data_IF_489859567724
#
_entry.id   IF_489859567724
#
_cell.length_a   1.000
_cell.length_b   1.000
_cell.length_c   1.000
_cell.angle_alpha   90.00
_cell.angle_beta   90.00
_cell.angle_gamma   90.00
#
_symmetry.space_group_name_H-M   'P 1'
#
loop_
_entity.id
_entity.type
_entity.pdbx_description
1 polymer ?
#
# COMPACT_ATOMS: atom_id res chain seq x y z
N UNK A 1 0.21 7.58 12.48
CA UNK A 1 0.60 7.80 11.49
C UNK A 1 1.68 6.93 10.93
N UNK A 2 2.58 6.31 11.13
CA UNK A 2 3.17 4.94 10.39
C UNK A 2 2.38 3.70 9.39
N UNK A 3 1.41 3.51 9.88
CA UNK A 3 0.40 2.60 8.87
C UNK A 3 0.21 3.15 7.62
N UNK A 4 -0.27 4.33 7.97
CA UNK A 4 -0.31 4.94 6.62
C UNK A 4 0.33 5.55 5.47
N UNK A 5 1.62 5.53 5.95
CA UNK A 5 2.69 5.78 5.53
C UNK A 5 3.37 5.03 4.26
N UNK A 6 3.33 3.78 5.23
CA UNK A 6 3.99 2.20 4.92
C UNK A 6 3.06 1.65 3.47
N UNK A 7 1.83 2.02 4.08
CA UNK A 7 0.48 1.64 3.12
C UNK A 7 0.61 2.32 1.27
N UNK A 8 1.36 3.63 1.57
CA UNK A 8 1.71 4.26 0.27
C UNK A 8 3.25 4.52 -0.01
N UNK A 9 4.39 4.32 0.74
CA UNK A 9 5.51 4.52 0.52
C UNK A 9 6.17 3.10 1.00
N UNK A 10 5.88 2.24 -0.72
CA UNK A 10 6.63 0.58 -0.13
C UNK A 10 7.29 0.53 -1.35
N UNK A 11 8.11 -0.38 -1.27
CA UNK A 11 9.33 -0.18 -2.71
C UNK A 11 8.45 -0.65 -4.00
N UNK A 12 7.60 -1.71 -3.99
CA UNK A 12 6.46 -1.72 -4.79
C UNK A 12 5.44 -0.90 -5.22
N UNK A 13 5.33 0.07 -4.91
CA UNK A 13 4.28 1.24 -5.04
C UNK A 13 4.69 1.33 -6.52
N UNK A 14 3.00 1.78 -7.37
CA UNK A 14 3.75 2.70 -8.68
C UNK A 14 2.69 3.46 -8.71
N UNK A 15 2.51 4.55 -9.71
CA UNK A 15 1.73 5.49 -9.84
C UNK A 15 1.10 5.93 -11.02
N UNK A 16 -0.06 5.12 -11.80
CA UNK A 16 -0.22 5.12 -13.38
C UNK A 16 -0.13 6.84 -13.74
N UNK A 17 0.55 6.72 -14.76
CA UNK A 17 0.62 7.94 -15.97
C UNK A 17 -0.77 8.16 -16.32
N UNK A 18 -1.31 8.72 -17.19
CA UNK A 18 -2.11 9.37 -18.04
C UNK A 18 -2.88 8.35 -18.86
N UNK A 19 -2.48 7.45 -20.07
CA UNK A 19 -2.59 6.43 -20.36
C UNK A 19 -3.42 5.28 -20.00
N UNK A 20 -2.24 5.04 -19.24
CA UNK A 20 -2.79 3.49 -18.08
C UNK A 20 -4.08 3.68 -16.75
N UNK A 21 -4.57 5.24 -16.95
CA UNK A 21 -4.84 5.43 -15.47
C UNK A 21 -6.29 4.77 -15.46
N UNK A 22 -6.62 4.01 -14.21
CA UNK A 22 -7.76 3.28 -14.29
C UNK A 22 -8.77 3.72 -12.75
N UNK A 23 -9.26 4.17 -11.97
CA UNK A 23 -9.62 4.63 -10.76
C UNK A 23 -8.91 2.82 -10.09
N UNK A 24 -9.42 1.90 -10.72
CA UNK A 24 -9.43 0.81 -9.37
C UNK A 24 -7.45 0.51 -9.52
N UNK A 25 -7.09 0.72 -10.89
CA UNK A 25 -5.39 0.64 -10.96
C UNK A 25 -4.67 1.46 -10.16
N UNK A 26 -5.19 3.16 -10.06
CA UNK A 26 -4.49 3.79 -9.18
C UNK A 26 -4.84 3.60 -7.62
N UNK A 27 -5.89 2.93 -6.88
CA UNK A 27 -5.96 2.39 -5.85
C UNK A 27 -5.25 1.34 -5.82
N UNK A 28 -5.36 0.16 -6.19
CA UNK A 28 -4.09 -0.67 -5.72
C UNK A 28 -3.37 -1.04 -6.34
N UNK A 29 -2.33 0.25 -7.07
CA UNK A 29 -1.29 0.28 -7.53
C UNK A 29 -0.57 0.90 -6.28
N UNK A 30 -1.01 1.91 -5.98
CA UNK A 30 -0.23 3.18 -4.94
C UNK A 30 -0.66 2.44 -3.43
N UNK A 31 -1.29 1.77 -3.69
CA UNK A 31 -1.52 1.54 -2.01
C UNK A 31 -1.50 -0.14 -1.83
N UNK A 32 -1.73 -0.62 -0.56
CA UNK A 32 -0.95 -2.37 -0.12
C UNK A 32 -2.05 -2.65 0.83
N UNK A 33 -2.00 -4.26 0.60
CA UNK A 33 -1.97 -4.76 1.82
C UNK A 33 -1.09 -5.07 2.64
N UNK A 34 -0.83 -4.57 4.35
CA UNK A 34 0.12 -4.91 5.26
C UNK A 34 -0.79 -6.22 5.77
N UNK A 35 0.91 -7.39 5.71
CA UNK A 35 0.87 -8.63 6.02
C UNK A 35 0.80 -8.24 7.51
N UNK A 36 -0.12 -8.47 8.74
CA UNK A 36 0.07 -8.62 9.85
C UNK A 36 -0.75 -9.94 10.66
N UNK A 37 0.08 -10.30 11.95
CA UNK A 37 -0.95 -11.17 12.81
C UNK A 37 -2.44 -10.83 12.95
N UNK A 38 -3.25 -11.88 13.19
CA UNK A 38 -4.68 -11.59 13.50
C UNK A 38 -4.35 -10.87 14.92
N UNK A 39 -4.19 -10.99 15.62
CA UNK A 39 -3.91 -9.69 16.85
C UNK A 39 -3.84 -8.52 16.89
N UNK A 40 -2.52 -8.20 15.66
CA UNK A 40 -2.56 -6.59 14.94
C UNK A 40 -3.69 -6.48 13.92
N UNK A 41 -4.07 -7.61 13.24
CA UNK A 41 -5.67 -6.68 13.05
C UNK A 41 -6.56 -6.39 13.89
N UNK A 42 -6.54 -7.41 14.42
CA UNK A 42 -7.70 -6.33 16.02
C UNK A 42 -7.26 -5.07 16.46
N UNK A 43 -6.27 -5.25 16.40
CA UNK A 43 -5.54 -4.03 17.43
C UNK A 43 -5.50 -2.69 16.65
N UNK A 44 -5.42 -2.86 15.14
CA UNK A 44 -5.43 -1.76 14.23
C UNK A 44 -6.60 -1.41 13.82
N UNK A 45 -7.46 -1.98 13.74
CA UNK A 45 -9.05 -1.80 13.65
C UNK A 45 -8.88 -2.50 12.13
N UNK A 46 -8.18 -3.24 11.69
CA UNK A 46 -8.39 -3.75 10.11
C UNK A 46 -7.67 -2.84 8.91
N UNK A 47 -6.53 -1.80 9.55
CA UNK A 47 -6.32 -1.42 8.56
C UNK A 47 -4.78 -1.73 7.59
N UNK A 48 -4.74 -3.10 7.51
CA UNK A 48 -3.93 -3.65 6.99
C UNK A 48 -4.46 -4.13 5.59
N UNK A 49 -5.85 -3.98 5.35
CA UNK A 49 -6.52 -3.57 4.12
C UNK A 49 -6.65 -2.24 3.37
N UNK A 50 -6.23 -1.75 3.46
CA UNK A 50 -5.86 -0.38 3.16
C UNK A 50 -6.04 0.03 1.33
N UNK A 51 -5.72 -1.25 0.77
CA UNK A 51 -6.21 -1.19 -0.61
C UNK A 51 -7.76 -1.63 -0.56
N UNK A 52 -8.38 -2.27 -0.23
CA UNK A 52 -10.10 -2.43 -0.23
C UNK A 52 -10.15 -1.20 0.37
N UNK A 53 -9.96 -0.76 1.06
CA UNK A 53 -10.70 1.08 1.64
C UNK A 53 -10.18 1.87 0.20
N UNK A 54 -9.11 1.78 -0.28
CA UNK A 54 -8.94 2.97 -1.14
C UNK A 54 -10.11 2.62 -2.58
N UNK A 55 -10.30 1.08 -3.05
CA UNK A 55 -11.51 0.69 -3.62
C UNK A 55 -12.51 1.12 -3.42
N UNK A 56 -12.81 1.22 -2.25
CA UNK A 56 -14.11 1.24 -1.60
C UNK A 56 -14.37 1.68 -0.12
N UNK A 57 -13.93 2.65 0.15
CA UNK A 57 -14.08 3.46 1.28
C UNK A 57 -15.39 3.54 1.97
N UNK A 58 -16.89 3.22 1.63
CA UNK A 58 -17.92 2.59 2.01
C UNK A 58 -17.85 1.46 2.39
N UNK A 59 -16.88 0.02 2.58
CA UNK A 59 -16.88 -0.69 3.26
C UNK A 59 -16.82 -0.13 4.60
N UNK A 60 -16.97 -0.44 5.81
CA UNK A 60 -16.30 -0.09 7.45
C UNK A 60 -15.39 -1.54 7.50
N UNK A 61 -14.16 -0.48 7.95
CA UNK A 61 -12.76 -1.68 7.95
C UNK A 61 -13.31 -3.04 8.75
N UNK A 62 -14.35 -3.07 9.63
CA UNK A 62 -14.67 -4.45 10.17
C UNK A 62 -15.29 -5.50 9.37
N UNK A 63 -15.46 -5.30 8.30
CA UNK A 63 -15.71 -6.31 6.90
C UNK A 63 -15.04 -6.16 5.68
N UNK A 64 -14.06 -5.19 5.44
CA UNK A 64 -12.97 -5.39 4.63
C UNK A 64 -12.01 -7.09 4.80
N UNK A 65 -11.94 -7.61 6.14
CA UNK A 65 -11.59 -9.01 5.66
C UNK A 65 -12.88 -9.73 4.94
N UNK A 66 -14.16 -9.42 5.23
CA UNK A 66 -15.12 -10.30 4.06
C UNK A 66 -14.94 -10.15 2.97
N UNK A 67 -14.58 -8.78 2.23
CA UNK A 67 -14.27 -8.35 1.38
C UNK A 67 -12.77 -9.24 0.52
N UNK A 68 -12.15 -9.08 1.44
CA UNK A 68 -10.53 -9.68 0.81
C UNK A 68 -10.68 -10.86 0.74
N UNK A 69 -11.79 -12.08 1.91
CA UNK A 69 -11.45 -13.21 1.32
C UNK A 69 -12.59 -13.71 0.27
N UNK A 70 -13.67 -13.21 0.03
CA UNK A 70 -14.77 -13.22 -1.20
C UNK A 70 -14.29 -12.62 -2.63
N UNK A 71 -13.31 -12.10 -2.80
CA UNK A 71 -12.79 -11.59 -3.72
C UNK A 71 -11.25 -11.91 -4.19
N UNK A 72 -11.22 -12.93 -4.93
CA UNK A 72 -9.69 -13.79 -5.24
C UNK A 72 -8.99 -12.20 -5.84
N UNK A 73 -9.22 -11.44 -6.47
CA UNK A 73 -8.62 -10.41 -7.54
C UNK A 73 -8.15 -9.26 -6.05
N UNK A 74 -8.69 -9.32 -5.22
CA UNK A 74 -8.07 -8.44 -3.57
C UNK A 74 -7.19 -9.03 -3.17
N UNK A 75 -6.53 -10.01 -3.40
CA UNK A 75 -5.52 -11.44 -2.83
C UNK A 75 -4.03 -11.04 -3.32
N UNK A 76 -4.42 -10.51 -4.81
CA UNK A 76 -3.20 -9.74 -5.70
C UNK A 76 -2.95 -8.71 -5.46
N UNK A 77 -2.89 -8.33 -4.31
CA UNK A 77 -2.66 -6.92 -4.02
C UNK A 77 -1.07 -6.92 -3.50
N UNK A 78 -0.44 -5.73 -3.71
CA UNK A 78 1.14 -5.16 -3.72
C UNK A 78 1.11 -5.60 -2.24
N UNK A 79 1.87 -5.53 -1.07
CA UNK A 79 2.03 -5.79 0.11
C UNK A 79 3.09 -5.65 0.97
N UNK A 80 3.04 -4.91 2.11
CA UNK A 80 3.95 -4.40 3.08
C UNK A 80 4.11 -5.49 4.52
N UNK A 81 4.51 -5.08 4.89
CA UNK A 81 4.39 -5.69 6.56
C UNK A 81 5.28 -4.94 7.88
N UNK A 82 4.91 -5.75 9.04
CA UNK A 82 5.61 -4.58 9.98
C UNK A 82 6.73 -5.64 10.83
N UNK A 83 7.41 -6.33 9.69
CA UNK A 83 9.00 -6.97 10.14
C UNK A 83 9.77 -6.08 9.58
N UNK A 84 10.88 -5.59 10.41
CA UNK A 84 11.61 -4.78 11.38
C UNK A 84 12.49 -4.02 9.80
N UNK A 85 12.75 -4.89 8.36
CA UNK A 85 13.47 -4.94 7.43
C UNK A 85 12.34 -4.21 6.50
N UNK A 86 11.40 -4.72 6.58
CA UNK A 86 10.14 -3.98 5.70
C UNK A 86 9.94 -2.63 6.48
N UNK A 87 9.88 -2.18 7.74
CA UNK A 87 9.62 -0.61 8.00
C UNK A 87 10.75 -0.09 7.67
N UNK A 88 12.01 -0.44 7.91
CA UNK A 88 13.27 0.47 7.76
C UNK A 88 13.37 0.71 5.64
N UNK A 89 12.86 -0.22 5.03
CA UNK A 89 12.55 -0.28 3.67
C UNK A 89 11.75 0.84 3.02
N UNK A 90 10.55 0.90 4.08
CA UNK A 90 9.49 1.84 3.73
C UNK A 90 9.69 3.30 4.08
N UNK A 91 10.28 3.55 4.89
CA UNK A 91 11.09 4.83 5.64
C UNK A 91 12.05 5.26 4.92
N UNK A 92 12.47 4.76 3.94
CA UNK A 92 13.93 5.43 3.38
C UNK A 92 13.51 5.38 1.91
N UNK A 93 11.84 5.58 1.55
CA UNK A 93 11.47 5.86 0.17
C UNK A 93 11.05 7.47 0.61
N UNK A 94 10.87 8.26 0.00
CA UNK A 94 10.52 9.59 -0.34
C UNK A 94 9.30 10.06 -1.22
N UNK A 95 9.86 10.07 -2.35
CA UNK A 95 8.71 10.54 -3.42
C UNK A 95 9.20 9.38 -4.39
N UNK A 96 7.91 9.53 -5.47
CA UNK A 96 7.74 9.00 -6.61
C UNK A 96 8.76 9.77 -7.68
N UNK A 97 9.74 8.85 -8.48
CA UNK A 97 10.43 8.84 -9.79
C UNK A 97 9.54 8.37 -10.96
N UNK A 98 8.79 9.39 -11.63
CA UNK A 98 8.15 9.08 -12.91
C UNK A 98 9.14 8.25 -14.05
N UNK A 99 10.34 8.35 -14.41
CA UNK A 99 11.36 7.87 -15.09
C UNK A 99 11.96 6.37 -14.88
N UNK A 100 12.18 6.75 -13.63
CA UNK A 100 12.40 5.29 -13.07
C UNK A 100 11.35 4.13 -12.62
N UNK A 101 10.02 4.60 -12.82
CA UNK A 101 8.86 4.63 -12.03
C UNK A 101 8.73 3.50 -11.08
N UNK A 102 9.61 4.52 -9.85
CA UNK A 102 9.20 3.84 -8.49
C UNK A 102 9.90 4.84 -7.92
N UNK A 103 9.62 4.55 -6.01
CA UNK A 103 9.71 5.07 -5.20
C UNK A 103 11.08 5.66 -4.97
N UNK A 104 11.81 6.66 -4.84
CA UNK A 104 13.43 6.84 -4.13
C UNK A 104 13.55 7.16 -3.23
N UNK A 105 14.14 7.25 -2.16
CA UNK A 105 15.13 8.06 -1.08
C UNK A 105 15.99 9.16 -1.34
N UNK A 106 15.96 9.94 0.14
CA UNK A 106 16.97 10.97 -0.08
C UNK A 106 18.34 10.84 -0.56
N UNK A 107 18.85 10.07 -0.52
CA UNK A 107 19.92 9.83 -1.48
C UNK A 107 20.30 10.03 -3.23
N UNK A 108 19.24 9.62 -3.73
CA UNK A 108 19.11 9.94 -5.03
C UNK A 108 18.24 10.89 -5.35
N UNK A 109 17.69 11.71 -4.53
CA UNK A 109 17.07 12.70 -4.77
C UNK A 109 17.85 14.04 -4.77
N UNK A 110 19.32 13.91 -4.42
CA UNK A 110 20.50 14.69 -4.08
C UNK A 110 21.48 14.76 -5.26
N UNK A 111 21.45 13.92 -5.95
CA UNK A 111 22.34 13.43 -7.54
C UNK A 111 21.56 13.70 -9.04
N UNK A 112 20.53 14.37 -8.89
CA UNK A 112 19.64 14.52 -9.81
C UNK A 112 19.50 16.28 -9.90
#
# INVERSE_FOLDING_TARGET
AYLFYAQHNFPTATFADKDGWSYVNAALGSSSYMKMSQVMHWFTGNIGYHHIHHLNARIPFYRLPEAFEAIPELQEAKTTSLMPGEIVRCLRLKVWDPQLGRMIGRRELTTG
#
